data_IF_773804936193
#
_entry.id   IF_773804936193
#
_cell.length_a   1.000
_cell.length_b   1.000
_cell.length_c   1.000
_cell.angle_alpha   90.00
_cell.angle_beta   90.00
_cell.angle_gamma   90.00
#
_symmetry.space_group_name_H-M   'P 1'
#
loop_
_entity.id
_entity.type
_entity.pdbx_description
1 polymer ?
#
# COMPACT_ATOMS: atom_id res chain seq x y z
N UNK A 1 7.85 2.17 -6.43
CA UNK A 1 7.42 1.43 -7.52
C UNK A 1 6.74 0.09 -7.35
N UNK A 2 6.82 -0.66 -6.07
CA UNK A 2 5.73 -2.02 -6.10
C UNK A 2 4.40 -1.74 -5.79
N UNK A 3 4.22 -0.49 -5.21
CA UNK A 3 2.58 -0.69 -5.26
C UNK A 3 2.17 -0.73 -6.40
N UNK A 4 1.95 -0.02 -7.30
CA UNK A 4 1.79 0.55 -8.50
C UNK A 4 1.90 -1.52 -9.37
N UNK A 5 2.51 -1.96 -9.68
CA UNK A 5 2.86 -3.82 -9.60
C UNK A 5 1.72 -4.47 -8.65
N UNK A 6 2.01 -4.52 -7.64
CA UNK A 6 1.01 -5.20 -6.31
C UNK A 6 -0.80 -4.42 -7.28
N UNK A 7 -0.86 -3.61 -7.20
CA UNK A 7 -2.32 -2.91 -7.38
C UNK A 7 -3.07 -3.41 -9.36
N UNK A 8 -1.80 -3.59 -9.75
CA UNK A 8 -1.50 -3.95 -11.25
C UNK A 8 -2.18 -5.44 -11.49
N UNK A 9 -1.34 -6.59 -10.97
CA UNK A 9 -1.89 -7.99 -10.52
C UNK A 9 -3.11 -7.68 -9.99
N UNK A 10 -3.17 -7.28 -8.98
CA UNK A 10 -4.98 -7.43 -8.57
C UNK A 10 -5.52 -7.25 -9.48
N UNK A 11 -5.73 -6.24 -10.16
CA UNK A 11 -6.53 -5.42 -10.77
C UNK A 11 -6.88 -6.66 -12.44
N UNK A 12 -5.69 -6.92 -12.70
CA UNK A 12 -5.74 -8.54 -13.61
C UNK A 12 -6.28 -9.60 -13.42
N UNK A 13 -6.17 -10.11 -11.92
CA UNK A 13 -6.64 -11.32 -11.66
C UNK A 13 -8.18 -10.73 -11.47
N UNK A 14 -8.45 -9.92 -10.84
CA UNK A 14 -9.40 -9.65 -10.66
C UNK A 14 -10.61 -9.34 -12.16
N UNK A 15 -10.01 -8.99 -13.21
CA UNK A 15 -10.38 -8.88 -14.72
C UNK A 15 -10.66 -10.00 -15.35
N UNK A 16 -9.53 -11.00 -14.85
CA UNK A 16 -9.45 -12.29 -15.52
C UNK A 16 -10.79 -12.80 -15.01
N UNK A 17 -11.10 -13.01 -13.46
CA UNK A 17 -12.38 -13.78 -13.74
C UNK A 17 -13.82 -13.49 -14.01
N UNK A 18 -13.83 -12.02 -14.24
CA UNK A 18 -14.87 -11.31 -15.01
C UNK A 18 -14.83 -11.73 -16.23
N UNK A 19 -13.93 -12.39 -17.00
CA UNK A 19 -13.88 -12.96 -18.64
C UNK A 19 -15.30 -13.44 -18.74
N UNK A 20 -15.90 -14.39 -17.99
CA UNK A 20 -17.23 -15.80 -17.81
C UNK A 20 -18.38 -14.83 -18.27
N UNK A 21 -18.37 -13.84 -17.21
CA UNK A 21 -19.63 -12.41 -16.83
C UNK A 21 -19.44 -11.30 -18.42
N UNK A 22 -18.41 -11.40 -18.65
CA UNK A 22 -18.47 -10.63 -19.88
C UNK A 22 -18.83 -11.31 -21.36
N UNK A 23 -18.36 -12.85 -21.21
CA UNK A 23 -19.08 -13.73 -22.67
C UNK A 23 -20.57 -13.64 -22.34
N UNK A 24 -21.22 -13.71 -21.13
CA UNK A 24 -22.69 -14.10 -20.91
C UNK A 24 -23.43 -12.95 -21.30
N UNK A 25 -22.50 -11.64 -21.12
CA UNK A 25 -23.32 -10.36 -22.18
C UNK A 25 -23.58 -10.12 -23.63
N UNK A 26 -23.41 -11.19 -23.93
CA UNK A 26 -22.97 -11.62 -25.57
C UNK A 26 -21.94 -11.06 -26.36
N UNK A 27 -20.89 -10.80 -25.79
CA UNK A 27 -19.82 -10.44 -26.19
C UNK A 27 -19.09 -11.23 -27.27
N UNK A 28 -18.46 -11.14 -28.27
CA UNK A 28 -17.14 -12.26 -28.95
C UNK A 28 -16.22 -12.63 -28.11
N UNK A 29 -15.66 -13.71 -27.79
CA UNK A 29 -14.81 -14.21 -26.82
C UNK A 29 -13.22 -13.22 -27.34
N UNK A 30 -13.33 -13.07 -28.06
CA UNK A 30 -12.33 -12.19 -28.44
C UNK A 30 -12.55 -10.45 -28.06
N UNK A 31 -13.33 -10.16 -28.01
CA UNK A 31 -13.30 -9.12 -27.43
C UNK A 31 -13.35 -9.32 -25.88
N UNK A 32 -13.89 -10.03 -25.37
CA UNK A 32 -13.92 -10.30 -23.62
C UNK A 32 -12.44 -10.94 -23.60
N UNK A 33 -11.99 -11.64 -23.85
CA UNK A 33 -10.28 -11.16 -23.52
C UNK A 33 -9.85 -10.36 -23.44
N UNK A 34 -9.93 -9.40 -24.66
CA UNK A 34 -8.84 -8.15 -24.75
C UNK A 34 -9.62 -7.36 -23.53
N UNK A 35 -10.92 -7.46 -23.04
CA UNK A 35 -11.35 -7.00 -22.24
C UNK A 35 -10.81 -7.22 -20.47
N UNK A 36 -10.59 -8.48 -20.84
CA UNK A 36 -9.96 -9.50 -19.18
C UNK A 36 -8.54 -9.61 -19.03
N UNK A 37 -8.10 -9.90 -17.67
CA UNK A 37 -6.62 -10.23 -17.77
C UNK A 37 -5.58 -9.12 -17.77
N UNK A 38 -4.46 -9.44 -18.19
CA UNK A 38 -3.76 -8.46 -18.50
C UNK A 38 -3.65 -7.23 -19.81
N UNK A 39 -4.39 -7.96 -20.72
CA UNK A 39 -4.52 -6.79 -21.60
C UNK A 39 -5.95 -5.65 -21.17
N UNK A 40 -6.70 -6.23 -20.16
CA UNK A 40 -7.84 -5.11 -19.87
C UNK A 40 -7.40 -4.06 -19.54
N UNK A 41 -6.53 -3.54 -18.78
CA UNK A 41 -5.61 -2.13 -18.40
C UNK A 41 -5.72 -1.43 -19.59
N UNK A 42 -5.29 -2.11 -20.97
CA UNK A 42 -4.90 -1.58 -22.62
C UNK A 42 -5.57 -1.25 -23.26
N UNK A 43 -6.63 -2.22 -23.13
CA UNK A 43 -8.33 -1.93 -23.83
C UNK A 43 -8.94 -0.96 -23.56
N UNK A 44 -8.88 0.15 -22.64
CA UNK A 44 -9.73 0.73 -21.64
C UNK A 44 -10.21 1.57 -22.65
N UNK A 45 -9.42 2.42 -23.92
CA UNK A 45 -9.50 3.12 -25.16
C UNK A 45 -10.69 2.80 -25.87
N UNK A 46 -10.97 1.38 -25.75
CA UNK A 46 -11.53 0.31 -26.91
C UNK A 46 -12.78 0.59 -26.19
N UNK A 47 -13.11 0.58 -24.56
CA UNK A 47 -14.49 0.87 -24.54
C UNK A 47 -15.24 1.91 -24.86
N UNK A 48 -14.87 2.97 -25.32
CA UNK A 48 -15.86 4.06 -25.66
C UNK A 48 -16.29 3.62 -26.96
N UNK A 49 -16.05 2.74 -28.00
CA UNK A 49 -16.19 2.39 -29.06
C UNK A 49 -17.48 0.84 -29.30
N UNK A 50 -17.88 0.48 -27.78
CA UNK A 50 -18.26 0.16 -27.43
C UNK A 50 -20.49 0.42 -27.89
N UNK A 51 -21.09 -0.13 -29.03
CA UNK A 51 -22.32 0.82 -29.36
C UNK A 51 -23.40 -0.18 -28.33
N UNK A 52 -23.25 -1.14 -28.34
CA UNK A 52 -24.51 -2.02 -27.66
C UNK A 52 -24.16 -1.79 -25.85
N UNK A 53 -24.90 -1.22 -25.51
CA UNK A 53 -25.30 -0.15 -24.32
C UNK A 53 -25.67 -1.98 -23.18
N UNK A 54 -25.52 -3.24 -23.29
CA UNK A 54 -25.89 -4.08 -22.33
C UNK A 54 -24.08 -4.27 -22.21
N UNK A 55 -24.02 -4.52 -23.38
CA UNK A 55 -22.08 -5.24 -23.55
C UNK A 55 -21.28 -3.86 -22.58
N UNK A 56 -21.47 -2.59 -22.79
CA UNK A 56 -20.42 -1.44 -22.38
C UNK A 56 -21.07 -1.60 -20.91
N UNK A 57 -22.08 -1.86 -20.18
CA UNK A 57 -22.66 -1.67 -18.99
C UNK A 57 -22.11 -3.24 -17.79
N UNK A 58 -22.13 -4.34 -18.62
CA UNK A 58 -20.95 -5.39 -18.13
C UNK A 58 -19.82 -5.13 -17.95
N UNK A 59 -19.01 -4.00 -19.49
CA UNK A 59 -17.58 -4.16 -18.99
C UNK A 59 -17.29 -3.07 -17.74
N UNK A 60 -18.54 -2.40 -18.06
CA UNK A 60 -18.27 -0.96 -16.30
C UNK A 60 -18.25 -1.77 -15.56
N UNK A 61 -19.23 -2.73 -15.46
CA UNK A 61 -19.06 -3.27 -14.04
C UNK A 61 -17.91 -4.52 -13.64
N UNK A 62 -17.20 -4.92 -14.80
CA UNK A 62 -16.53 -5.99 -14.29
C UNK A 62 -15.08 -4.82 -13.90
N UNK A 63 -15.17 -3.55 -15.03
CA UNK A 63 -14.21 -2.64 -14.40
C UNK A 63 -13.86 -1.80 -12.60
N UNK A 64 -15.68 -2.02 -12.42
CA UNK A 64 -15.72 -1.18 -11.15
C UNK A 64 -15.41 -2.05 -10.40
N UNK A 65 -15.49 -3.89 -10.52
CA UNK A 65 -15.31 -4.58 -9.39
C UNK A 65 -13.91 -5.22 -9.19
N UNK A 66 -13.14 -4.58 -10.36
CA UNK A 66 -12.13 -5.12 -9.70
C UNK A 66 -11.20 -4.02 -9.60
N UNK A 67 -11.60 -2.59 -9.88
CA UNK A 67 -10.92 -1.48 -9.12
C UNK A 67 -11.58 -1.71 -7.75
N UNK A 68 -12.70 -1.66 -7.29
CA UNK A 68 -13.07 -2.04 -5.91
C UNK A 68 -11.91 -3.04 -5.20
N UNK A 69 -11.75 -4.28 -6.04
CA UNK A 69 -11.11 -5.00 -4.84
C UNK A 69 -9.63 -4.30 -4.45
N UNK A 70 -9.03 -3.41 -5.87
CA UNK A 70 -7.69 -2.87 -5.69
C UNK A 70 -7.77 -1.96 -4.05
N UNK A 71 -9.00 -1.39 -4.42
CA UNK A 71 -9.55 0.14 -2.96
C UNK A 71 -9.04 -1.12 -2.05
N UNK A 72 -10.27 -1.87 -1.63
CA UNK A 72 -9.81 -3.03 -0.56
C UNK A 72 -8.56 -3.37 -0.01
N UNK A 73 -7.71 -3.74 -0.91
CA UNK A 73 -6.18 -3.82 -0.70
C UNK A 73 -5.46 -2.69 -0.20
N UNK A 74 -5.67 -1.71 -0.60
CA UNK A 74 -4.74 -0.32 -0.47
C UNK A 74 -5.57 -0.03 1.26
N UNK A 75 -6.63 -0.24 1.30
CA UNK A 75 -7.53 0.00 2.55
C UNK A 75 -7.16 -1.05 4.14
N UNK A 76 -7.04 -2.24 3.34
CA UNK A 76 -5.90 -2.99 4.77
C UNK A 76 -4.58 -2.64 4.54
N UNK A 77 -3.97 -2.54 3.34
CA UNK A 77 -2.32 -2.18 3.62
C UNK A 77 -2.23 -1.12 4.45
N UNK A 78 -3.08 -0.24 4.56
CA UNK A 78 -3.29 1.43 5.44
C UNK A 78 -3.84 1.12 6.64
N UNK A 79 -4.36 -0.02 6.80
CA UNK A 79 -5.42 -0.60 8.34
C UNK A 79 -3.98 -1.03 9.15
N UNK A 80 -3.15 -1.64 8.45
CA UNK A 80 -2.08 -2.67 8.80
C UNK A 80 -1.08 -1.73 9.30
N UNK A 81 -0.44 -0.78 8.14
CA UNK A 81 0.78 0.20 8.59
C UNK A 81 0.46 0.90 9.93
N UNK A 82 -0.67 1.35 9.92
CA UNK A 82 -1.66 2.07 10.91
C UNK A 82 -0.83 1.45 12.15
N UNK A 83 -1.63 0.49 12.14
CA UNK A 83 -1.86 -0.59 13.50
C UNK A 83 -0.41 -0.76 13.99
N UNK A 84 0.71 -1.04 13.27
CA UNK A 84 1.97 -1.24 13.47
C UNK A 84 2.70 -0.16 14.00
N UNK A 85 2.28 1.09 13.00
CA UNK A 85 2.39 2.76 13.63
C UNK A 85 1.93 2.91 15.19
N UNK A 86 1.23 2.36 15.87
CA UNK A 86 0.50 2.56 17.23
C UNK A 86 1.72 1.65 18.00
N UNK A 87 2.11 0.43 17.07
CA UNK A 87 2.62 -0.11 18.26
C UNK A 87 4.41 0.31 18.18
N UNK A 88 4.91 0.66 17.30
CA UNK A 88 5.83 1.75 17.75
C UNK A 88 5.89 2.00 19.22
N UNK A 89 6.35 1.66 20.35
CA UNK A 89 6.39 2.85 21.10
C UNK A 89 7.02 4.02 21.06
N UNK A 90 6.58 4.94 21.63
CA UNK A 90 7.22 6.52 21.47
C UNK A 90 8.74 5.54 22.61
N UNK A 91 9.91 5.39 21.68
CA UNK A 91 11.26 5.01 22.04
C UNK A 91 11.29 6.98 22.19
N UNK A 92 11.65 7.08 23.41
CA UNK A 92 11.64 8.55 23.84
C UNK A 92 13.28 9.21 23.03
N UNK A 93 12.74 9.37 22.36
CA UNK A 93 14.02 9.94 21.90
C UNK A 93 15.00 10.74 22.61
N UNK A 94 15.87 9.86 23.02
CA UNK A 94 16.62 10.36 24.80
C UNK A 94 16.90 11.27 23.99
N UNK A 95 16.93 12.54 24.44
CA UNK A 95 17.89 13.83 23.63
C UNK A 95 18.63 13.64 25.03
N UNK A 96 19.81 12.82 25.03
CA UNK A 96 20.81 12.97 25.80
C UNK A 96 21.59 13.78 24.73
N UNK A 97 21.06 14.90 25.08
CA UNK A 97 22.06 16.17 24.92
C UNK A 97 23.45 15.87 26.31
N UNK A 98 24.56 14.75 25.40
CA UNK A 98 25.62 15.09 25.80
C UNK A 98 26.10 16.57 25.73
N UNK A 99 25.60 17.13 26.50
CA UNK A 99 26.40 18.24 26.91
C UNK A 99 27.62 17.80 27.93
N UNK A 100 28.58 17.84 27.09
CA UNK A 100 29.85 17.52 27.71
C UNK A 100 30.66 18.59 29.00
N UNK A 101 30.03 18.10 30.17
CA UNK A 101 30.52 18.84 31.03
C UNK A 101 31.83 18.47 31.49
N UNK A 102 32.36 18.63 30.51
CA UNK A 102 34.13 18.99 30.90
C UNK A 102 34.17 19.87 32.15
N UNK A 103 34.35 19.03 33.39
CA UNK A 103 34.53 19.58 34.88
C UNK A 103 35.84 19.94 34.98
N UNK A 104 35.99 21.48 34.96
CA UNK A 104 37.03 22.30 35.61
C UNK A 104 36.48 22.67 36.63
N UNK A 105 36.33 21.62 37.51
CA UNK A 105 36.77 22.19 39.00
C UNK A 105 37.13 21.29 39.93
N UNK A 106 38.09 20.83 39.27
CA UNK A 106 39.52 20.65 40.26
C UNK A 106 39.95 21.60 40.93
N UNK A 107 39.50 21.82 42.13
CA UNK A 107 39.74 23.02 43.18
C UNK A 107 38.93 22.71 44.04
N UNK A 108 39.24 21.64 45.24
CA UNK A 108 38.89 21.70 46.64
C UNK A 108 40.01 20.56 47.41
N UNK A 109 41.33 21.00 47.64
CA UNK A 109 41.67 20.57 48.68
C UNK A 109 41.50 20.64 50.27
N UNK A 110 41.42 20.43 51.16
CA UNK A 110 42.85 19.51 51.51
C UNK A 110 42.13 17.89 52.14
N UNK A 111 43.44 17.20 52.02
CA UNK A 111 43.47 15.76 52.87
C UNK A 111 43.05 15.52 53.88
N UNK A 112 41.92 14.67 54.66
CA UNK A 112 41.48 14.38 55.41
C UNK A 112 41.70 13.17 55.98
N UNK A 113 43.66 12.38 56.17
CA UNK A 113 43.79 10.78 55.90
C UNK A 113 43.92 10.74 57.40
N UNK A 114 42.66 10.18 57.72
CA UNK A 114 42.26 9.16 59.47
C UNK A 114 43.56 8.15 58.96
N UNK A 115 44.66 8.12 59.83
CA UNK A 115 44.68 6.82 59.76
C UNK A 115 45.72 6.89 61.57
N UNK A 116 45.05 6.39 62.64
CA UNK A 116 45.07 5.22 63.23
C UNK A 116 46.21 5.33 63.75
N UNK A 117 45.85 5.19 65.71
CA UNK A 117 46.64 4.48 66.37
C UNK A 117 47.89 5.18 66.94
#
# INVERSE_FOLDING_TARGET
AASIVIGGVVFQNSMGQKQSSLLASGMSTSMAAQMSGDSAAASIESIKFITDPAQLRAVREAFAWSLRNMWILYTCMSAVGVFFSAFILKTKLNKEHVETKTGLNVEKTPVENVHNV
#
